data_IF_841266160573
#
_entry.id   IF_841266160573
#
_cell.length_a   1.000
_cell.length_b   1.000
_cell.length_c   1.000
_cell.angle_alpha   90.00
_cell.angle_beta   90.00
_cell.angle_gamma   90.00
#
_symmetry.space_group_name_H-M   'P 1'
#
loop_
_entity.id
_entity.type
_entity.pdbx_description
1 polymer ?
#
# COMPACT_ATOMS: atom_id res chain seq x y z
N UNK A 1 13.54 13.21 6.91
CA UNK A 1 12.32 12.91 5.69
C UNK A 1 12.94 11.15 5.45
N UNK A 2 12.13 10.08 6.00
CA UNK A 2 12.37 8.92 5.91
C UNK A 2 12.20 8.09 4.68
N UNK A 3 12.80 7.37 4.29
CA UNK A 3 12.56 6.31 3.05
C UNK A 3 11.30 6.20 2.97
N UNK A 4 10.61 6.15 3.84
CA UNK A 4 8.90 5.33 3.38
C UNK A 4 8.40 6.46 2.99
N UNK A 5 8.37 7.62 3.51
CA UNK A 5 7.75 8.83 2.98
C UNK A 5 7.63 8.95 1.91
N UNK A 6 8.97 9.26 1.57
CA UNK A 6 9.13 9.04 0.35
C UNK A 6 8.59 8.05 -1.01
N UNK A 7 8.93 6.91 -0.53
CA UNK A 7 8.07 5.95 -1.17
C UNK A 7 6.66 6.18 -1.28
N UNK A 8 6.07 6.34 -0.38
CA UNK A 8 4.94 6.91 0.15
C UNK A 8 3.63 7.58 -0.54
N UNK A 9 4.74 9.31 -0.88
CA UNK A 9 4.23 10.18 -1.70
C UNK A 9 4.74 10.55 -3.57
N UNK A 10 5.40 9.75 -3.60
CA UNK A 10 5.71 9.21 -4.75
C UNK A 10 5.19 8.10 -5.76
N UNK A 11 5.74 6.94 -5.45
CA UNK A 11 5.62 5.69 -5.91
C UNK A 11 4.64 5.12 -5.99
N UNK A 12 3.77 5.03 -4.01
CA UNK A 12 2.60 4.54 -3.98
C UNK A 12 1.08 5.28 -4.64
N UNK A 13 1.33 6.60 -4.42
CA UNK A 13 0.50 7.06 -5.27
C UNK A 13 0.19 6.36 -6.97
N UNK A 14 1.20 7.19 -7.36
CA UNK A 14 1.67 6.53 -9.12
C UNK A 14 1.38 5.20 -9.35
N UNK A 15 1.71 3.82 -8.71
CA UNK A 15 1.23 2.61 -8.72
C UNK A 15 -0.57 2.37 -8.75
N UNK A 16 -0.59 3.54 -7.59
CA UNK A 16 -1.87 2.90 -7.08
C UNK A 16 -3.37 3.08 -8.27
N UNK A 17 -2.86 4.56 -8.97
CA UNK A 17 -3.22 5.08 -10.05
C UNK A 17 -3.45 4.03 -11.20
N UNK A 18 -2.48 3.51 -11.40
CA UNK A 18 -1.88 2.49 -12.42
C UNK A 18 -2.46 1.55 -12.35
N UNK A 19 -2.45 0.82 -10.98
CA UNK A 19 -3.46 -0.04 -10.90
C UNK A 19 -4.95 0.13 -11.11
N UNK A 20 -5.31 0.83 -10.49
CA UNK A 20 -6.37 2.19 -10.67
C UNK A 20 -7.29 1.66 -12.50
N UNK A 21 -6.42 1.91 -13.19
CA UNK A 21 -7.05 1.43 -14.40
C UNK A 21 -7.62 0.30 -14.96
N UNK A 22 -6.87 -0.66 -13.82
CA UNK A 22 -7.46 -2.05 -14.17
C UNK A 22 -8.47 -2.95 -13.25
N UNK A 23 -9.07 -1.92 -12.46
CA UNK A 23 -9.98 -2.69 -11.60
C UNK A 23 -11.41 -1.82 -12.65
N UNK A 24 -12.04 -2.63 -12.41
CA UNK A 24 -13.42 -2.16 -12.70
C UNK A 24 -14.60 -1.59 -11.65
N UNK A 25 -15.50 -0.87 -11.82
CA UNK A 25 -16.18 -0.11 -10.62
C UNK A 25 -16.84 -0.76 -9.68
N UNK A 26 -17.14 -1.95 -10.12
CA UNK A 26 -17.57 -2.97 -9.12
C UNK A 26 -15.96 -3.27 -7.78
N UNK A 27 -15.28 -3.48 -8.12
CA UNK A 27 -13.94 -3.38 -7.37
C UNK A 27 -13.52 -2.53 -6.62
N UNK A 28 -13.57 -1.29 -7.45
CA UNK A 28 -13.38 -0.18 -6.95
C UNK A 28 -14.62 0.20 -5.61
N UNK A 29 -16.00 0.18 -6.18
CA UNK A 29 -16.51 0.35 -5.05
C UNK A 29 -16.19 -0.98 -3.58
N UNK A 30 -16.34 -2.18 -3.89
CA UNK A 30 -16.20 -2.61 -2.83
C UNK A 30 -14.62 -2.78 -1.88
N UNK A 31 -13.65 -2.01 -2.97
CA UNK A 31 -12.47 -1.81 -2.34
C UNK A 31 -12.16 -0.47 -1.19
N UNK A 32 -13.41 0.82 -1.97
CA UNK A 32 -13.41 1.89 -1.33
C UNK A 32 -14.49 1.26 0.35
N UNK A 33 -15.74 0.33 -0.18
CA UNK A 33 -16.21 0.06 1.39
C UNK A 33 -15.78 -0.83 1.89
N UNK A 34 -14.31 -1.54 2.17
CA UNK A 34 -13.25 -1.62 3.04
C UNK A 34 -12.37 -0.61 3.18
N UNK A 35 -11.85 0.10 2.21
CA UNK A 35 -11.17 1.67 3.05
C UNK A 35 -12.16 2.22 4.30
N UNK A 36 -13.27 2.17 3.99
CA UNK A 36 -14.50 3.75 4.74
C UNK A 36 -14.44 2.77 6.11
N UNK A 37 -14.55 1.27 5.88
CA UNK A 37 -15.02 0.79 7.08
C UNK A 37 -13.91 0.34 7.97
N UNK A 38 -13.09 0.28 7.39
CA UNK A 38 -11.50 0.09 8.62
C UNK A 38 -12.09 0.89 9.74
N UNK A 39 -11.53 0.11 11.17
CA UNK A 39 -11.60 0.42 12.20
C UNK A 39 -9.80 -0.06 12.51
N UNK A 40 -9.45 1.06 12.99
CA UNK A 40 -7.71 1.05 13.59
C UNK A 40 -8.12 0.75 14.71
N UNK A 41 -6.94 0.95 15.29
CA UNK A 41 -6.44 1.15 17.19
C UNK A 41 -6.63 2.37 17.32
N UNK A 42 -6.96 2.42 18.98
CA UNK A 42 -6.85 4.64 19.16
C UNK A 42 -5.79 5.17 18.89
N UNK A 43 -4.70 4.23 18.92
CA UNK A 43 -3.36 5.26 18.54
C UNK A 43 -2.59 5.59 17.16
N UNK A 44 -3.67 4.93 16.22
CA UNK A 44 -3.46 5.11 14.92
C UNK A 44 -4.39 6.34 14.66
N UNK A 45 -4.60 6.91 14.35
CA UNK A 45 -4.92 8.55 14.01
C UNK A 45 -5.54 8.47 12.68
N UNK A 46 -5.74 7.47 11.80
CA UNK A 46 -5.81 7.08 10.50
C UNK A 46 -7.26 6.51 10.08
N UNK A 47 -8.37 7.64 8.85
CA UNK A 47 -9.38 7.25 8.78
C UNK A 47 -9.30 7.69 7.34
N UNK A 48 -9.57 6.99 6.60
CA UNK A 48 -9.98 6.94 4.98
C UNK A 48 -11.06 7.43 4.98
N UNK A 49 -11.46 8.79 4.71
CA UNK A 49 -12.36 9.45 3.79
C UNK A 49 -12.49 9.95 2.60
N UNK A 50 -11.35 9.15 1.71
CA UNK A 50 -11.22 9.66 0.15
C UNK A 50 -11.11 7.81 -0.58
N UNK A 51 -11.92 7.91 -1.89
CA UNK A 51 -11.73 6.38 -2.18
C UNK A 51 -10.36 6.38 -2.73
N UNK A 52 -10.01 5.05 -3.52
CA UNK A 52 -8.58 4.81 -3.96
C UNK A 52 -8.61 5.33 -5.04
N UNK A 53 -9.57 5.93 -6.22
CA UNK A 53 -9.09 6.92 -7.39
C UNK A 53 -8.62 8.23 -6.66
N UNK A 54 -9.25 8.50 -5.80
CA UNK A 54 -8.23 9.68 -5.37
C UNK A 54 -7.55 9.96 -4.35
N UNK A 55 -6.49 8.64 -4.54
CA UNK A 55 -5.48 8.42 -4.05
C UNK A 55 -4.14 9.83 -3.72
N UNK A 56 -4.20 10.89 -4.91
CA UNK A 56 -3.41 11.45 -4.55
C UNK A 56 -3.67 12.49 -3.75
N UNK A 57 -5.02 12.87 -3.10
CA UNK A 57 -5.54 13.40 -2.13
C UNK A 57 -5.14 13.06 -0.35
N UNK A 58 -4.40 11.69 -0.51
CA UNK A 58 -4.21 10.83 0.81
C UNK A 58 -2.91 11.55 0.80
N UNK A 59 -3.10 11.35 2.48
CA UNK A 59 -1.70 12.33 2.91
C UNK A 59 -0.69 10.90 3.50
N UNK A 60 0.27 10.70 3.62
CA UNK A 60 1.69 9.97 4.13
C UNK A 60 1.13 9.22 4.87
N UNK A 61 0.03 9.64 6.25
CA UNK A 61 0.06 8.66 6.96
C UNK A 61 -0.90 7.65 6.62
N UNK A 62 -1.91 8.15 5.60
CA UNK A 62 -2.85 6.97 4.68
C UNK A 62 -2.15 6.18 3.96
N UNK A 63 -1.00 7.09 3.20
CA UNK A 63 -0.10 5.45 2.21
C UNK A 63 0.49 4.36 3.04
N UNK A 64 1.46 5.10 4.55
CA UNK A 64 1.90 4.09 5.04
C UNK A 64 0.77 2.98 6.11
N UNK A 65 -0.40 3.59 6.46
CA UNK A 65 -1.43 2.36 7.38
C UNK A 65 -1.88 1.44 5.84
N UNK A 66 -2.10 2.30 4.55
CA UNK A 66 -2.10 1.38 3.21
C UNK A 66 -1.11 0.01 2.79
N UNK A 67 0.03 0.72 2.49
CA UNK A 67 0.93 -0.17 2.70
C UNK A 67 1.69 -1.26 3.62
N UNK A 68 1.41 -0.59 5.08
CA UNK A 68 1.59 -1.52 6.37
C UNK A 68 0.38 -2.51 6.68
N UNK A 69 -0.90 -2.22 6.47
CA UNK A 69 -1.71 -2.52 7.13
C UNK A 69 -2.98 -3.38 6.57
N UNK A 70 -3.31 -2.74 5.63
CA UNK A 70 -4.54 -2.94 4.62
C UNK A 70 -4.16 -2.93 3.10
N UNK A 71 -3.70 -2.80 2.50
CA UNK A 71 -3.94 -2.39 0.85
C UNK A 71 -3.41 -3.67 0.58
N UNK A 72 -2.81 -4.80 0.59
CA UNK A 72 -2.81 -6.08 0.03
C UNK A 72 -4.21 -6.86 0.37
N UNK A 73 -4.78 -6.80 1.03
CA UNK A 73 -5.82 -7.65 1.59
C UNK A 73 -7.26 -6.86 0.80
N UNK A 74 -7.02 -5.88 0.53
CA UNK A 74 -8.08 -5.19 0.05
C UNK A 74 -8.03 -4.91 -1.54
N UNK A 75 -7.02 -5.12 -1.86
CA UNK A 75 -6.78 -4.85 -3.57
C UNK A 75 -6.59 -6.39 -4.29
N UNK A 76 -5.75 -7.33 -3.54
CA UNK A 76 -5.56 -8.83 -4.07
C UNK A 76 -6.45 -9.53 -4.63
N UNK A 77 -7.68 -9.53 -4.14
CA UNK A 77 -8.56 -10.30 -4.93
C UNK A 77 -9.48 -9.49 -6.44
N UNK A 78 -9.03 -8.36 -6.62
CA UNK A 78 -9.26 -8.28 -8.29
C UNK A 78 -8.36 -7.64 -8.50
N UNK A 79 -7.03 -7.77 -8.46
CA UNK A 79 -6.20 -7.61 -9.25
C UNK A 79 -5.94 -8.85 -10.08
N UNK A 80 -5.44 -8.87 -11.54
CA UNK A 80 -4.49 -9.88 -12.26
C UNK A 80 -3.63 -10.63 -11.73
N UNK A 81 -3.23 -11.65 -11.34
CA UNK A 81 -2.40 -12.57 -10.39
C UNK A 81 -0.74 -11.58 -10.85
N UNK A 82 -0.38 -11.55 -12.04
CA UNK A 82 0.81 -10.79 -11.76
C UNK A 82 0.69 -9.54 -11.58
N UNK A 83 -0.08 -9.08 -11.46
CA UNK A 83 0.08 -7.59 -10.77
C UNK A 83 -0.82 -7.67 -9.12
N UNK A 84 -1.02 -8.52 -8.93
CA UNK A 84 -1.15 -8.81 -7.41
C UNK A 84 0.15 -9.18 -6.66
N UNK A 85 1.00 -10.00 -7.29
CA UNK A 85 2.23 -10.90 -7.15
C UNK A 85 3.34 -9.49 -7.68
N UNK A 86 3.23 -8.12 -8.40
CA UNK A 86 4.22 -7.51 -8.38
C UNK A 86 3.81 -6.57 -7.32
N UNK A 87 2.57 -6.75 -6.96
CA UNK A 87 1.94 -5.27 -5.57
C UNK A 87 2.75 -6.01 -4.54
N UNK A 88 2.07 -7.53 -4.61
CA UNK A 88 2.82 -8.38 -3.38
C UNK A 88 4.30 -7.84 -2.52
N UNK A 89 5.14 -8.19 -3.39
CA UNK A 89 6.70 -7.86 -3.33
C UNK A 89 7.13 -6.25 -3.20
N UNK A 90 6.14 -5.60 -3.93
CA UNK A 90 6.43 -4.02 -3.45
C UNK A 90 5.98 -3.64 -2.24
N UNK A 91 5.25 -4.16 -1.83
CA UNK A 91 4.82 -3.75 0.06
C UNK A 91 5.78 -5.05 0.70
N UNK A 92 5.97 -5.97 -0.16
CA UNK A 92 7.29 -6.35 1.46
C UNK A 92 8.33 -6.31 1.19
N UNK A 93 8.90 -5.51 0.13
CA UNK A 93 9.77 -4.53 0.12
C UNK A 93 9.86 -3.49 0.82
N UNK A 94 8.94 -2.48 0.67
CA UNK A 94 9.12 -1.30 1.67
C UNK A 94 8.69 -1.70 3.33
N UNK A 95 7.94 -2.86 3.22
CA UNK A 95 7.61 -3.46 4.45
C UNK A 95 9.40 -3.93 5.71
N UNK A 96 10.25 -4.70 4.34
CA UNK A 96 11.46 -4.84 4.82
C UNK A 96 12.55 -3.53 5.03
N UNK A 97 12.33 -2.71 4.52
CA UNK A 97 12.90 -1.58 4.05
C UNK A 97 12.82 -0.27 5.71
N UNK A 98 11.27 -0.40 6.05
CA UNK A 98 10.92 0.41 6.74
C UNK A 98 11.17 -0.02 8.58
N UNK A 99 11.20 -1.43 8.85
CA UNK A 99 11.45 -2.30 10.15
C UNK A 99 11.76 -3.76 9.80
N UNK A 100 13.27 -3.69 10.02
CA UNK A 100 13.44 -4.81 9.24
C UNK A 100 13.99 -5.33 10.78
N UNK A 101 13.17 -6.78 11.05
CA UNK A 101 12.96 -7.48 12.45
C UNK A 101 14.18 -8.23 12.59
N UNK A 102 15.04 -8.73 11.59
CA UNK A 102 16.20 -9.20 11.67
C UNK A 102 17.58 -8.94 10.38
N UNK A 103 18.67 -9.31 11.16
CA UNK A 103 19.98 -8.93 10.35
C UNK A 103 19.71 -9.59 9.14
N UNK A 104 18.91 -11.44 9.11
CA UNK A 104 19.04 -11.17 7.52
C UNK A 104 17.87 -10.68 6.67
N UNK A 105 17.01 -9.97 7.04
CA UNK A 105 16.30 -9.35 6.18
C UNK A 105 16.81 -8.07 5.53
N UNK A 106 17.53 -7.31 6.55
CA UNK A 106 18.57 -6.52 5.88
C UNK A 106 20.00 -7.05 5.04
N UNK A 107 20.06 -8.29 4.94
CA UNK A 107 21.21 -9.07 4.00
C UNK A 107 20.05 -9.20 2.69
N UNK A 108 18.81 -9.74 3.04
CA UNK A 108 18.08 -9.90 1.66
C UNK A 108 17.40 -8.68 1.20
N UNK A 109 17.31 -7.71 2.06
CA UNK A 109 16.90 -6.45 0.95
C UNK A 109 18.25 -5.46 0.79
N UNK A 110 19.63 -5.72 0.80
CA UNK A 110 20.69 -5.32 -0.18
C UNK A 110 20.78 -6.42 -0.84
N UNK A 111 20.69 -7.87 -1.04
CA UNK A 111 20.81 -8.60 -2.69
C UNK A 111 19.70 -7.82 -3.19
N UNK A 112 18.33 -7.85 -2.91
CA UNK A 112 17.51 -7.33 -4.03
C UNK A 112 17.38 -5.78 -4.34
N UNK A 113 18.23 -4.85 -3.51
CA UNK A 113 18.70 -3.96 -4.78
C UNK A 113 19.79 -3.53 -5.42
N UNK A 114 20.92 -4.47 -5.20
CA UNK A 114 22.15 -4.63 -5.65
C UNK A 114 21.72 -5.98 -6.48
#
# INVERSE_FOLDING_TARGET
MDYMHLCCLGHMSTLIQRWGIMLDNEALVDIDSKLFNQRFPHNMSVKFNYPLNLCNDWKVKHFRVFVLSIGLPCILSHLPSLIASHFALYLMFIKLLHCPKSTDEIKLADKIVH
#
